data_IF_176769770363
#
_entry.id   IF_176769770363
#
_cell.length_a   1.000
_cell.length_b   1.000
_cell.length_c   1.000
_cell.angle_alpha   90.00
_cell.angle_beta   90.00
_cell.angle_gamma   90.00
#
_symmetry.space_group_name_H-M   'P 1'
#
loop_
_entity.id
_entity.type
_entity.pdbx_description
1 polymer ?
#
# COMPACT_ATOMS: atom_id res chain seq x y z
N UNK A 1 13.40 -22.69 -32.63
CA UNK A 1 14.64 -21.76 -32.42
C UNK A 1 14.66 -22.15 -30.49
N UNK A 2 15.59 -22.13 -30.05
CA UNK A 2 15.70 -22.10 -28.26
C UNK A 2 15.65 -21.41 -27.93
N UNK A 3 15.29 -20.57 -26.88
CA UNK A 3 14.47 -19.61 -26.30
C UNK A 3 15.67 -20.16 -24.63
N UNK A 4 16.56 -19.35 -24.31
CA UNK A 4 17.69 -19.67 -23.25
C UNK A 4 16.93 -18.78 -22.16
N UNK A 5 16.46 -19.96 -20.55
CA UNK A 5 15.99 -19.05 -19.31
C UNK A 5 17.56 -18.86 -18.82
N UNK A 6 18.17 -17.60 -18.99
CA UNK A 6 18.98 -17.25 -17.54
C UNK A 6 18.44 -17.16 -16.38
N UNK A 7 18.50 -17.48 -15.34
CA UNK A 7 18.17 -17.62 -13.73
C UNK A 7 18.96 -17.13 -13.31
N UNK A 8 20.03 -15.76 -12.88
CA UNK A 8 20.89 -15.21 -12.40
C UNK A 8 20.55 -14.86 -10.90
N UNK A 9 21.06 -15.94 -9.84
CA UNK A 9 20.59 -15.32 -8.25
C UNK A 9 21.39 -14.03 -8.02
N UNK A 10 21.47 -13.03 -7.12
CA UNK A 10 21.88 -11.81 -7.04
C UNK A 10 21.13 -11.59 -5.69
N UNK A 11 21.83 -11.19 -4.78
CA UNK A 11 21.37 -10.71 -3.51
C UNK A 11 19.85 -9.43 -2.93
N UNK A 12 19.48 -9.93 -1.93
CA UNK A 12 18.93 -9.07 -0.95
C UNK A 12 19.97 -8.05 -0.40
N UNK A 13 18.93 -6.91 -0.90
CA UNK A 13 19.08 -5.24 -0.79
C UNK A 13 18.90 -4.49 -1.39
N UNK A 14 17.91 -4.01 -1.74
CA UNK A 14 17.37 -3.28 -2.32
C UNK A 14 15.50 -2.91 -2.52
N UNK A 15 14.86 -2.71 -1.25
CA UNK A 15 14.14 -1.81 -1.42
C UNK A 15 13.65 -0.28 -2.65
N UNK A 16 13.03 -0.48 -3.71
CA UNK A 16 12.71 0.19 -4.58
C UNK A 16 13.59 0.50 -6.03
N UNK A 17 12.55 -0.67 -7.04
CA UNK A 17 12.15 -0.43 -8.33
C UNK A 17 11.20 -2.05 -8.91
N UNK A 18 9.90 -1.39 -8.07
CA UNK A 18 9.16 -2.39 -8.89
C UNK A 18 9.23 -1.85 -10.75
N UNK A 19 9.72 -3.04 -11.26
CA UNK A 19 8.99 -2.55 -13.08
C UNK A 19 8.09 -2.48 -13.11
N UNK A 20 7.63 -1.14 -13.27
CA UNK A 20 6.37 -1.21 -14.54
C UNK A 20 6.66 -1.50 -15.17
N UNK A 21 6.93 -2.91 -16.10
CA UNK A 21 6.32 -3.60 -17.20
C UNK A 21 5.28 -3.30 -17.31
N UNK A 22 5.13 -1.61 -17.87
CA UNK A 22 4.10 -2.21 -18.58
C UNK A 22 3.96 -3.46 -19.66
N UNK A 23 3.58 -4.18 -19.52
CA UNK A 23 2.72 -5.07 -19.84
C UNK A 23 2.31 -4.22 -20.96
N UNK A 24 2.55 -3.62 -22.14
CA UNK A 24 1.79 -2.79 -23.17
C UNK A 24 1.25 -4.36 -23.80
N UNK A 25 0.02 -4.62 -23.33
CA UNK A 25 -0.88 -5.01 -24.32
C UNK A 25 -0.63 -4.77 -25.74
N UNK A 26 0.49 -4.88 -26.29
CA UNK A 26 0.46 -5.26 -27.97
C UNK A 26 -0.60 -6.15 -28.01
N UNK A 27 -2.05 -5.74 -28.05
CA UNK A 27 -2.91 -6.28 -29.13
C UNK A 27 -2.04 -6.60 -30.20
N UNK A 28 -1.31 -7.92 -30.57
CA UNK A 28 -1.17 -8.55 -31.77
C UNK A 28 -2.96 -8.32 -32.23
N UNK A 29 -3.64 -6.97 -32.32
CA UNK A 29 -4.11 -6.57 -33.82
C UNK A 29 -2.69 -7.41 -35.05
N UNK A 30 -2.99 -8.37 -35.32
CA UNK A 30 -2.30 -9.33 -36.52
C UNK A 30 -3.12 -8.24 -37.39
N UNK A 31 -2.54 -7.02 -38.16
CA UNK A 31 -3.67 -6.72 -39.16
C UNK A 31 -3.44 -7.94 -40.30
N UNK A 32 -4.55 -7.98 -40.57
CA UNK A 32 -5.19 -8.84 -41.77
C UNK A 32 -4.12 -8.32 -42.64
N UNK A 33 -2.78 -9.19 -42.96
CA UNK A 33 -2.04 -9.10 -44.40
C UNK A 33 -3.05 -9.04 -44.82
N UNK A 34 -3.21 -7.99 -46.03
CA UNK A 34 -3.32 -8.01 -46.92
C UNK A 34 -4.23 -9.43 -47.31
N UNK A 35 -5.18 -9.89 -47.44
CA UNK A 35 -6.21 -10.77 -47.50
C UNK A 35 -6.28 -11.07 -49.32
N UNK A 36 -5.36 -11.59 -49.87
CA UNK A 36 -5.64 -12.33 -51.50
C UNK A 36 -7.73 -12.24 -51.37
N UNK A 37 -7.94 -10.98 -51.99
CA UNK A 37 -8.80 -11.08 -52.52
C UNK A 37 -8.77 -12.24 -54.01
N UNK A 38 -8.69 -13.30 -53.29
CA UNK A 38 -9.00 -14.13 -54.37
C UNK A 38 -10.60 -13.93 -54.57
N UNK A 39 -10.36 -12.97 -55.89
CA UNK A 39 -11.29 -13.08 -56.92
C UNK A 39 -11.97 -14.70 -57.08
N UNK A 40 -12.65 -15.09 -56.52
CA UNK A 40 -13.16 -16.36 -56.41
C UNK A 40 -13.85 -16.52 -58.01
N UNK A 41 -13.47 -17.06 -59.05
CA UNK A 41 -13.41 -16.56 -60.19
C UNK A 41 -14.18 -17.84 -60.27
N UNK A 42 -15.52 -16.84 -60.02
CA UNK A 42 -16.83 -17.70 -60.25
C UNK A 42 -17.50 -17.73 -61.62
N UNK A 43 -17.11 -18.96 -62.10
CA UNK A 43 -17.42 -19.31 -63.17
C UNK A 43 -19.28 -18.68 -63.72
N UNK A 44 -19.18 -18.53 -64.85
CA UNK A 44 -20.43 -17.34 -65.07
C UNK A 44 -21.80 -18.58 -64.64
N UNK A 45 -22.19 -18.44 -63.30
CA UNK A 45 -23.79 -18.77 -63.41
C UNK A 45 -24.40 -19.43 -64.91
N UNK A 46 -24.77 -20.87 -65.09
CA UNK A 46 -25.37 -21.19 -66.28
C UNK A 46 -26.72 -20.10 -66.30
N UNK A 47 -27.11 -19.55 -67.51
CA UNK A 47 -28.29 -18.02 -67.20
C UNK A 47 -29.69 -19.29 -67.36
N UNK A 48 -30.29 -18.83 -66.20
CA UNK A 48 -31.72 -19.47 -65.80
C UNK A 48 -32.71 -19.58 -67.35
N UNK A 49 -32.27 -20.35 -68.37
CA UNK A 49 -33.49 -20.29 -69.29
C UNK A 49 -34.95 -19.66 -68.94
N UNK A 50 -35.88 -19.05 -69.48
CA UNK A 50 -37.25 -19.18 -69.63
C UNK A 50 -37.70 -19.70 -70.67
N UNK A 51 -39.39 -20.73 -70.26
CA UNK A 51 -39.84 -21.49 -71.90
C UNK A 51 -40.85 -21.37 -71.16
N UNK A 52 -41.78 -20.40 -72.32
CA UNK A 52 -43.00 -19.87 -72.28
C UNK A 52 -44.00 -21.25 -73.18
N UNK A 53 -45.50 -21.22 -72.45
CA UNK A 53 -46.14 -22.46 -73.47
C UNK A 53 -46.48 -22.19 -74.80
N UNK A 54 -45.96 -21.28 -75.28
CA UNK A 54 -45.80 -20.96 -76.95
C UNK A 54 -44.59 -21.24 -77.32
N UNK A 55 -43.75 -21.47 -76.63
CA UNK A 55 -42.20 -22.22 -77.00
C UNK A 55 -42.47 -23.62 -77.28
N UNK A 56 -42.97 -24.27 -76.85
CA UNK A 56 -43.59 -25.92 -76.71
C UNK A 56 -43.97 -26.37 -77.94
N UNK A 57 -44.78 -25.34 -78.32
CA UNK A 57 -45.06 -25.49 -79.56
C UNK A 57 -44.86 -25.47 -80.93
N UNK A 58 -43.58 -24.34 -81.00
CA UNK A 58 -43.12 -23.61 -81.62
C UNK A 58 -41.68 -24.36 -82.24
N UNK A 59 -40.71 -24.82 -80.98
CA UNK A 59 -39.44 -25.29 -81.28
C UNK A 59 -39.34 -26.85 -81.76
N UNK A 60 -38.29 -26.89 -81.99
CA UNK A 60 -37.57 -28.58 -82.50
C UNK A 60 -37.54 -29.43 -80.96
N UNK A 61 -37.57 -30.87 -81.44
CA UNK A 61 -37.40 -31.41 -80.06
C UNK A 61 -35.51 -31.62 -79.54
N UNK A 62 -35.05 -31.20 -80.77
CA UNK A 62 -33.17 -31.02 -80.34
C UNK A 62 -33.31 -29.95 -79.42
N UNK A 63 -33.81 -28.94 -79.41
CA UNK A 63 -33.65 -27.53 -79.32
C UNK A 63 -34.23 -27.67 -78.17
N UNK A 64 -35.38 -28.08 -77.21
CA UNK A 64 -36.02 -28.40 -76.31
C UNK A 64 -35.09 -29.43 -75.32
N UNK A 65 -34.45 -30.06 -76.05
CA UNK A 65 -33.41 -31.18 -75.49
C UNK A 65 -32.26 -30.46 -74.73
N UNK A 66 -31.84 -29.32 -75.98
CA UNK A 66 -30.70 -28.16 -75.66
C UNK A 66 -30.90 -27.01 -73.87
N UNK A 67 -31.80 -26.64 -74.08
CA UNK A 67 -32.48 -26.47 -73.35
C UNK A 67 -32.85 -26.42 -72.07
N UNK A 68 -33.06 -27.73 -71.80
CA UNK A 68 -33.88 -28.59 -71.01
C UNK A 68 -31.99 -29.51 -70.10
N UNK A 69 -30.89 -29.23 -70.85
CA UNK A 69 -29.54 -29.14 -70.69
C UNK A 69 -28.81 -28.60 -69.47
N UNK A 70 -29.60 -27.27 -70.05
CA UNK A 70 -29.12 -25.74 -69.78
C UNK A 70 -29.48 -25.96 -68.62
N UNK A 71 -30.91 -26.35 -68.24
CA UNK A 71 -31.57 -26.33 -66.84
C UNK A 71 -30.86 -27.13 -66.27
N UNK A 72 -31.17 -28.06 -66.65
CA UNK A 72 -30.26 -29.34 -65.34
C UNK A 72 -28.72 -28.87 -64.93
N UNK A 73 -27.88 -28.10 -65.61
CA UNK A 73 -26.85 -27.50 -65.57
C UNK A 73 -26.67 -26.26 -64.92
N UNK A 74 -27.93 -25.73 -64.70
CA UNK A 74 -28.05 -24.66 -63.82
C UNK A 74 -28.53 -24.89 -62.62
N UNK A 75 -29.17 -25.84 -62.83
CA UNK A 75 -30.25 -26.66 -61.06
C UNK A 75 -28.75 -27.05 -60.36
N UNK A 76 -27.63 -27.85 -61.02
CA UNK A 76 -27.01 -28.64 -60.51
C UNK A 76 -25.86 -27.41 -59.54
N UNK A 77 -25.27 -26.62 -60.53
CA UNK A 77 -24.70 -25.66 -60.30
C UNK A 77 -25.50 -25.03 -58.60
N UNK A 78 -26.76 -24.51 -58.66
CA UNK A 78 -27.24 -23.86 -57.67
C UNK A 78 -27.26 -24.70 -56.37
N UNK A 79 -27.22 -26.05 -56.76
CA UNK A 79 -26.77 -27.02 -55.49
C UNK A 79 -26.07 -27.05 -54.80
N UNK A 80 -24.49 -27.30 -55.96
CA UNK A 80 -23.49 -27.33 -55.60
C UNK A 80 -23.36 -26.01 -54.66
N UNK A 81 -23.43 -24.76 -55.29
CA UNK A 81 -23.52 -23.51 -54.26
C UNK A 81 -24.05 -23.31 -53.06
N UNK A 82 -25.55 -24.00 -52.58
CA UNK A 82 -26.35 -24.10 -51.44
C UNK A 82 -25.56 -25.70 -50.69
N UNK A 83 -24.38 -25.90 -50.94
CA UNK A 83 -24.33 -27.42 -50.21
C UNK A 83 -23.05 -26.64 -49.62
N UNK A 84 -21.97 -26.16 -50.79
CA UNK A 84 -20.70 -25.47 -50.13
C UNK A 84 -20.73 -23.86 -49.25
N UNK A 85 -22.09 -22.80 -49.40
CA UNK A 85 -22.25 -22.15 -48.55
C UNK A 85 -22.82 -23.04 -47.33
N UNK A 86 -23.63 -23.81 -47.54
CA UNK A 86 -24.32 -24.71 -46.21
C UNK A 86 -23.49 -25.40 -45.31
N UNK A 87 -22.17 -26.06 -45.97
CA UNK A 87 -21.04 -26.65 -45.24
C UNK A 87 -19.86 -25.62 -44.80
N UNK A 88 -19.46 -25.17 -45.50
CA UNK A 88 -18.00 -24.13 -44.57
C UNK A 88 -18.91 -22.99 -44.40
N UNK A 89 -20.07 -21.86 -44.69
CA UNK A 89 -19.55 -20.88 -44.46
C UNK A 89 -20.76 -20.62 -42.97
N UNK A 90 -21.81 -21.51 -42.78
CA UNK A 90 -22.85 -21.75 -42.21
C UNK A 90 -21.96 -22.31 -40.86
N UNK A 91 -21.58 -23.05 -41.22
CA UNK A 91 -20.55 -24.04 -39.83
C UNK A 91 -19.53 -23.11 -39.19
N UNK A 92 -19.01 -22.59 -40.25
CA UNK A 92 -17.79 -21.54 -40.04
C UNK A 92 -17.93 -20.82 -39.46
N UNK A 93 -18.70 -19.68 -39.60
CA UNK A 93 -19.82 -18.62 -39.20
C UNK A 93 -19.95 -18.97 -37.40
N UNK A 94 -20.90 -20.48 -37.54
CA UNK A 94 -21.17 -20.90 -35.93
C UNK A 94 -20.15 -21.14 -35.01
N UNK A 95 -18.71 -21.46 -35.57
CA UNK A 95 -17.65 -22.18 -34.56
C UNK A 95 -16.99 -20.68 -34.25
N UNK A 96 -17.18 -20.00 -35.32
CA UNK A 96 -16.72 -18.54 -35.20
C UNK A 96 -17.22 -17.94 -34.23
N UNK A 97 -18.51 -17.65 -33.96
CA UNK A 97 -19.78 -17.08 -33.17
C UNK A 97 -19.28 -17.55 -31.53
N UNK A 98 -19.20 -19.16 -31.64
CA UNK A 98 -18.52 -19.80 -30.40
C UNK A 98 -17.65 -19.52 -29.59
N UNK A 99 -16.61 -19.56 -30.50
CA UNK A 99 -15.25 -19.17 -30.58
C UNK A 99 -15.31 -17.42 -29.51
N UNK A 100 -15.82 -16.74 -30.08
CA UNK A 100 -15.79 -15.44 -29.83
C UNK A 100 -16.69 -15.22 -28.17
N UNK A 101 -17.42 -15.68 -28.04
CA UNK A 101 -18.06 -15.90 -27.03
C UNK A 101 -17.60 -16.79 -25.78
N UNK A 102 -16.92 -17.86 -26.39
CA UNK A 102 -15.92 -18.26 -25.12
C UNK A 102 -14.74 -16.96 -24.97
N UNK A 103 -14.36 -16.44 -25.64
CA UNK A 103 -12.82 -15.42 -25.41
C UNK A 103 -13.68 -14.20 -24.80
N UNK A 104 -15.17 -13.76 -24.73
CA UNK A 104 -15.80 -12.62 -24.57
C UNK A 104 -15.94 -13.09 -23.08
N UNK A 105 -16.36 -14.28 -22.45
CA UNK A 105 -16.49 -15.22 -21.41
C UNK A 105 -15.43 -14.76 -20.61
N UNK A 106 -14.42 -15.52 -21.25
CA UNK A 106 -12.95 -15.42 -20.29
C UNK A 106 -12.70 -14.30 -19.86
N UNK A 107 -12.97 -13.26 -20.90
CA UNK A 107 -12.12 -12.17 -20.62
C UNK A 107 -13.18 -10.75 -19.65
N UNK A 108 -14.40 -11.61 -19.98
CA UNK A 108 -15.23 -11.10 -18.49
C UNK A 108 -14.42 -11.52 -16.99
N UNK A 109 -14.71 -12.83 -17.05
CA UNK A 109 -13.96 -13.79 -15.95
C UNK A 109 -12.92 -13.09 -15.28
N UNK A 110 -11.59 -12.90 -16.20
CA UNK A 110 -10.59 -12.54 -16.02
C UNK A 110 -10.64 -10.54 -15.30
N UNK A 111 -11.44 -9.82 -16.11
CA UNK A 111 -12.28 -8.92 -15.97
C UNK A 111 -12.27 -8.56 -13.86
N UNK A 112 -13.51 -9.63 -13.66
CA UNK A 112 -14.09 -9.56 -12.87
C UNK A 112 -13.06 -9.98 -11.35
N UNK A 113 -12.03 -10.82 -11.59
CA UNK A 113 -11.05 -11.26 -10.97
C UNK A 113 -9.92 -10.35 -10.82
N UNK A 114 -9.74 -9.28 -11.82
CA UNK A 114 -8.64 -8.22 -11.78
C UNK A 114 -9.35 -7.24 -10.68
N UNK A 115 -10.92 -7.26 -11.10
CA UNK A 115 -12.07 -6.14 -10.27
C UNK A 115 -12.06 -6.16 -8.64
N UNK A 116 -11.98 -7.22 -8.53
CA UNK A 116 -12.28 -8.17 -6.77
C UNK A 116 -10.99 -7.34 -5.98
N UNK A 117 -9.68 -8.12 -7.34
CA UNK A 117 -8.17 -7.37 -6.37
C UNK A 117 -8.22 -6.22 -6.55
N UNK A 118 -8.54 -5.29 -7.08
CA UNK A 118 -8.78 -3.87 -7.37
C UNK A 118 -9.27 -3.42 -6.00
N UNK A 119 -10.45 -3.75 -5.64
CA UNK A 119 -11.11 -3.44 -4.54
C UNK A 119 -10.39 -3.61 -3.18
N UNK A 120 -9.70 -5.61 -3.20
CA UNK A 120 -9.30 -5.67 -2.12
C UNK A 120 -7.97 -4.67 -1.82
N UNK A 121 -7.28 -4.17 -2.88
CA UNK A 121 -6.24 -3.27 -2.70
C UNK A 121 -6.32 -2.23 -2.17
N UNK A 122 -7.55 -1.28 -2.86
CA UNK A 122 -8.04 -0.20 -2.28
C UNK A 122 -8.67 -0.35 -0.86
N UNK A 123 -9.07 -1.26 -0.71
CA UNK A 123 -9.36 -1.29 1.08
C UNK A 123 -7.98 -1.33 1.80
N UNK A 124 -7.05 -2.18 1.38
CA UNK A 124 -5.71 -2.19 2.20
C UNK A 124 -5.12 -0.73 2.44
N UNK A 125 -5.49 0.34 0.90
CA UNK A 125 -4.75 1.53 0.93
C UNK A 125 -5.69 2.43 2.16
N UNK A 126 -7.30 1.84 1.72
CA UNK A 126 -8.11 2.75 2.83
C UNK A 126 -7.21 2.59 4.42
N UNK A 127 -7.64 0.93 4.81
CA UNK A 127 -7.28 1.10 6.09
C UNK A 127 -5.69 1.23 6.37
N UNK A 128 -4.73 1.17 5.27
CA UNK A 128 -3.45 2.01 5.83
C UNK A 128 -3.45 3.59 5.89
N UNK A 129 -4.43 4.03 5.34
CA UNK A 129 -4.16 5.53 5.35
C UNK A 129 -5.43 6.22 6.18
N UNK A 130 -6.58 6.04 5.78
CA UNK A 130 -7.72 6.36 6.24
C UNK A 130 -7.82 5.86 7.95
N UNK A 131 -7.36 4.13 8.47
CA UNK A 131 -7.04 3.87 9.78
C UNK A 131 -6.34 5.41 10.60
N UNK A 132 -4.78 5.70 10.48
CA UNK A 132 -4.08 6.24 11.16
C UNK A 132 -4.67 7.65 11.16
N UNK A 133 -5.57 8.22 10.22
CA UNK A 133 -5.79 9.64 10.23
C UNK A 133 -7.43 9.57 11.25
N UNK A 134 -7.95 8.80 10.48
CA UNK A 134 -9.17 8.71 11.90
C UNK A 134 -8.45 8.15 13.34
N UNK A 135 -7.61 7.69 13.34
CA UNK A 135 -7.41 7.44 15.31
C UNK A 135 -6.53 8.87 15.12
N UNK A 136 -5.67 9.71 14.40
CA UNK A 136 -4.92 10.72 15.11
C UNK A 136 -6.64 11.90 15.19
N UNK A 137 -7.35 11.67 14.34
CA UNK A 137 -8.83 12.77 14.81
C UNK A 137 -9.48 12.21 15.96
N UNK A 138 -9.73 11.34 16.03
CA UNK A 138 -9.95 10.09 17.70
C UNK A 138 -9.08 11.01 19.03
N UNK A 139 -7.43 11.25 18.31
CA UNK A 139 -6.52 11.45 19.36
C UNK A 139 -7.09 12.78 20.06
N UNK A 140 -6.88 13.77 18.48
CA UNK A 140 -7.33 15.30 19.10
C UNK A 140 -8.58 15.85 19.44
N UNK A 141 -9.82 14.70 19.20
CA UNK A 141 -10.52 14.53 19.81
C UNK A 141 -10.76 14.53 21.25
N UNK A 142 -10.32 13.14 21.38
CA UNK A 142 -10.57 12.37 23.16
C UNK A 142 -9.35 12.87 24.13
N UNK A 143 -8.05 13.17 23.40
CA UNK A 143 -6.97 13.18 24.13
C UNK A 143 -7.32 14.92 25.40
N UNK A 144 -7.64 15.79 24.84
CA UNK A 144 -7.89 17.08 25.50
C UNK A 144 -8.89 16.84 26.64
N UNK A 145 -9.57 15.87 26.80
CA UNK A 145 -10.76 14.88 27.58
C UNK A 145 -10.31 14.19 28.78
N UNK A 146 -9.29 13.13 28.27
CA UNK A 146 -8.29 12.46 29.06
C UNK A 146 -7.42 13.10 29.65
N UNK A 147 -6.63 14.31 29.44
CA UNK A 147 -5.48 14.98 30.27
C UNK A 147 -6.58 16.09 31.46
N UNK A 148 -7.49 16.24 30.63
CA UNK A 148 -8.57 17.02 32.15
C UNK A 148 -9.02 16.13 33.07
N UNK A 149 -9.48 14.66 32.80
CA UNK A 149 -9.83 13.60 33.93
C UNK A 149 -8.79 13.22 34.54
N UNK A 150 -7.44 13.11 33.86
CA UNK A 150 -5.96 12.86 34.27
C UNK A 150 -5.44 13.69 35.93
N UNK A 151 -5.95 15.47 35.36
CA UNK A 151 -5.50 16.41 36.41
C UNK A 151 -6.62 16.34 37.09
N UNK A 152 -8.22 16.52 36.90
CA UNK A 152 -9.10 16.09 37.80
C UNK A 152 -8.79 14.95 38.85
N UNK A 153 -7.99 13.73 38.47
CA UNK A 153 -8.04 12.38 39.51
C UNK A 153 -6.80 12.91 40.32
N UNK A 154 -5.48 13.62 39.84
CA UNK A 154 -4.58 13.84 40.64
C UNK A 154 -5.03 14.70 42.19
N UNK A 155 -5.83 16.14 41.39
CA UNK A 155 -6.46 16.47 42.41
C UNK A 155 -7.46 16.18 42.96
N UNK A 156 -8.35 15.27 43.11
CA UNK A 156 -9.22 14.76 43.59
C UNK A 156 -8.65 13.75 44.56
N UNK A 157 -7.32 12.82 44.07
CA UNK A 157 -7.09 11.39 45.45
C UNK A 157 -5.48 12.57 45.79
N UNK A 158 -5.79 13.19 46.74
CA UNK A 158 -4.91 14.03 47.83
C UNK A 158 -4.24 12.82 48.10
N UNK A 159 -2.28 12.75 48.37
CA UNK A 159 -2.23 11.75 49.32
C UNK A 159 -2.25 11.97 50.56
N UNK A 160 -1.77 10.70 50.88
CA UNK A 160 -2.16 10.66 52.26
C UNK A 160 -1.33 11.49 53.06
N UNK A 161 -0.28 12.55 53.00
CA UNK A 161 0.34 13.40 53.23
C UNK A 161 -0.87 14.78 53.04
N UNK A 162 -0.97 15.17 52.19
CA UNK A 162 -2.26 16.11 51.61
C UNK A 162 -3.30 16.34 52.19
N UNK A 163 -4.11 15.11 52.65
CA UNK A 163 -4.70 14.54 53.51
C UNK A 163 -4.79 15.23 54.90
N UNK A 164 -3.41 14.54 55.67
CA UNK A 164 -2.80 14.89 56.74
C UNK A 164 -2.86 16.16 56.88
N UNK A 165 -2.66 17.48 55.94
CA UNK A 165 -2.12 18.76 56.14
C UNK A 165 -3.63 19.43 56.07
N UNK A 166 -4.91 18.62 55.67
CA UNK A 166 -6.71 19.43 55.53
C UNK A 166 -7.13 18.59 57.03
N UNK A 167 -6.49 17.65 57.40
CA UNK A 167 -6.96 17.34 58.54
C UNK A 167 -6.79 18.28 60.34
N UNK A 168 -5.25 18.86 59.75
CA UNK A 168 -4.45 19.33 60.64
C UNK A 168 -4.80 21.21 60.75
N UNK A 169 -5.55 21.81 61.60
CA UNK A 169 -5.63 23.09 61.44
C UNK A 169 -4.76 24.13 60.77
N UNK A 170 -4.85 24.84 59.87
CA UNK A 170 -4.10 25.41 58.64
C UNK A 170 -3.15 26.61 59.87
N UNK A 171 -3.50 27.23 61.16
CA UNK A 171 -2.35 27.46 61.68
C UNK A 171 -1.12 26.81 62.25
N UNK A 172 -2.11 26.15 62.54
CA UNK A 172 -1.11 24.48 63.51
C UNK A 172 -0.04 24.15 62.00
N UNK A 173 -0.80 23.87 60.48
CA UNK A 173 0.26 23.73 59.91
C UNK A 173 1.33 24.45 59.53
N UNK A 174 0.89 25.30 59.68
CA UNK A 174 1.90 26.69 59.06
C UNK A 174 2.97 26.25 60.10
N UNK A 175 2.77 26.42 61.49
CA UNK A 175 3.63 25.58 62.55
C UNK A 175 4.59 24.57 62.30
N UNK A 176 3.96 23.99 61.78
CA UNK A 176 5.14 22.32 61.93
C UNK A 176 5.82 22.80 60.63
N UNK A 177 5.10 23.27 59.66
CA UNK A 177 6.22 23.29 58.21
C UNK A 177 7.06 24.60 58.96
N UNK A 178 6.70 25.34 59.53
CA UNK A 178 8.36 26.66 60.04
C UNK A 178 9.27 25.47 60.50
N UNK A 179 8.54 24.68 61.73
CA UNK A 179 9.35 23.82 62.85
C UNK A 179 10.35 22.76 61.96
N UNK A 180 9.86 22.31 61.11
CA UNK A 180 10.29 21.47 60.14
C UNK A 180 11.30 21.95 59.32
N UNK A 181 11.27 23.08 58.67
CA UNK A 181 12.19 23.78 57.79
C UNK A 181 13.35 24.19 58.67
N UNK A 182 12.91 24.73 60.21
CA UNK A 182 14.26 25.22 60.77
C UNK A 182 15.06 24.35 61.55
N UNK A 183 14.10 22.92 61.52
CA UNK A 183 15.10 21.33 61.92
C UNK A 183 16.10 21.44 60.61
N UNK A 184 15.61 21.12 59.12
CA UNK A 184 16.59 20.67 58.21
C UNK A 184 17.37 22.02 57.79
N UNK A 185 17.10 23.36 58.28
CA UNK A 185 18.32 24.04 57.88
C UNK A 185 19.52 23.92 59.22
N UNK A 186 18.94 23.50 60.17
CA UNK A 186 19.93 22.93 61.65
C UNK A 186 20.90 22.18 61.02
N UNK A 187 20.22 21.16 60.29
CA UNK A 187 20.80 19.62 60.25
C UNK A 187 22.04 20.16 59.12
N UNK A 188 21.45 20.47 58.03
CA UNK A 188 22.59 21.34 57.21
C UNK A 188 23.47 22.37 57.37
N UNK A 189 23.65 23.19 58.06
CA UNK A 189 24.30 23.45 58.98
C UNK A 189 25.50 22.69 59.79
N UNK A 190 24.54 21.76 60.59
CA UNK A 190 25.54 20.92 61.64
C UNK A 190 26.29 19.91 60.37
N UNK A 191 26.11 19.34 59.43
CA UNK A 191 26.73 18.51 58.13
C UNK A 191 27.61 19.34 57.55
N UNK A 192 27.27 20.86 57.40
CA UNK A 192 28.56 21.69 56.59
C UNK A 192 29.66 21.89 57.16
N UNK A 193 29.30 21.90 58.78
CA UNK A 193 29.84 22.82 59.89
C UNK A 193 30.96 20.60 60.40
N UNK A 194 30.58 19.75 60.28
CA UNK A 194 30.92 18.54 60.24
C UNK A 194 32.00 18.44 58.97
N UNK A 195 31.63 18.37 57.53
CA UNK A 195 32.35 18.16 56.69
C UNK A 195 33.22 19.35 56.49
N UNK A 196 33.21 20.20 57.21
CA UNK A 196 34.42 21.51 57.52
C UNK A 196 35.63 21.00 58.40
N UNK A 197 35.25 20.19 59.70
CA UNK A 197 35.86 20.17 60.81
C UNK A 197 36.23 18.55 59.86
N UNK A 198 35.87 17.80 59.25
CA UNK A 198 36.30 16.73 58.64
C UNK A 198 37.62 17.25 57.72
N UNK A 199 37.43 18.01 56.79
CA UNK A 199 38.62 18.84 56.42
C UNK A 199 39.61 19.22 56.39
N UNK A 200 39.26 20.22 57.50
CA UNK A 200 40.47 20.29 58.78
C UNK A 200 41.00 19.48 59.43
N UNK A 201 40.74 18.29 59.58
CA UNK A 201 41.19 16.97 60.13
C UNK A 201 42.35 16.48 59.16
N UNK A 202 42.18 17.03 58.02
CA UNK A 202 43.14 16.72 56.65
C UNK A 202 43.70 17.55 56.28
N UNK A 203 43.94 18.66 56.61
CA UNK A 203 44.99 19.33 56.28
C UNK A 203 46.61 19.45 56.82
N UNK A 204 47.24 19.08 55.87
CA UNK A 204 48.41 18.77 56.34
C UNK A 204 49.61 19.58 56.99
N UNK A 205 48.91 21.06 57.41
CA UNK A 205 49.53 21.68 58.03
C UNK A 205 49.78 21.97 59.46
N UNK A 206 49.36 20.45 60.35
CA UNK A 206 50.54 20.70 61.67
C UNK A 206 51.71 20.19 61.52
N UNK A 207 52.83 21.06 60.44
CA UNK A 207 53.72 20.58 60.82
C UNK A 207 54.82 21.57 60.26
N UNK A 208 54.34 23.47 60.08
CA UNK A 208 55.33 24.37 60.03
C UNK A 208 55.00 25.51 60.87
N UNK A 209 54.22 25.53 61.87
CA UNK A 209 53.39 26.50 62.82
C UNK A 209 53.77 26.34 64.03
N UNK A 210 55.20 25.59 64.40
CA UNK A 210 55.55 24.99 65.83
C UNK A 210 57.50 25.67 65.71
N UNK A 211 57.11 26.75 64.64
CA UNK A 211 59.09 26.84 64.91
C UNK A 211 59.48 28.06 64.48
N UNK A 212 58.19 29.43 64.25
CA UNK A 212 58.36 30.86 63.73
C UNK A 212 57.34 31.79 65.42
N UNK A 213 57.21 30.90 66.22
CA UNK A 213 57.01 31.27 67.83
C UNK A 213 57.80 31.44 68.49
N UNK A 214 59.39 31.21 68.06
CA UNK A 214 60.79 31.00 69.07
C UNK A 214 61.28 31.90 68.89
N UNK A 215 61.00 32.75 67.94
CA UNK A 215 62.12 34.19 67.67
C UNK A 215 62.06 35.29 67.59
N UNK A 216 60.26 35.91 68.13
CA UNK A 216 59.89 37.05 68.75
C UNK A 216 59.87 37.55 69.76
N UNK A 217 60.56 36.28 70.77
CA UNK A 217 60.46 36.46 72.15
C UNK A 217 62.34 36.43 72.72
N UNK A 218 62.87 36.18 71.22
CA UNK A 218 64.30 36.33 72.04
C UNK A 218 64.84 37.88 71.27
N UNK A 219 63.87 38.78 70.76
CA UNK A 219 64.79 40.06 70.94
C UNK A 219 63.63 40.70 71.58
N UNK A 220 62.75 40.67 72.43
CA UNK A 220 62.40 41.19 73.50
C UNK A 220 62.85 41.08 75.59
N UNK A 221 63.71 39.70 75.05
CA UNK A 221 64.78 39.66 76.73
C UNK A 221 66.19 40.28 76.44
N UNK A 222 66.46 40.96 75.23
CA UNK A 222 67.73 41.68 75.30
C UNK A 222 67.22 43.30 75.53
N UNK A 223 66.16 43.60 75.57
CA UNK A 223 66.39 45.14 75.90
C UNK A 223 65.04 45.24 77.01
N UNK A 224 65.44 44.22 77.84
CA UNK A 224 65.37 44.13 79.51
C UNK A 224 66.17 43.95 80.46
N UNK A 225 67.86 43.55 79.88
CA UNK A 225 68.71 43.62 80.65
C UNK A 225 69.95 44.17 80.28
#
# INVERSE_FOLDING_TARGET
MRAAVAWERGDHSNAKRWPWQLVCWESEASAPRAGEFTMTNEEPLPKKVRLSEADFKVLPRDELILRWKQYEAYVQALEGKYTDLNSNDVTGLRESEEKLKQQQQESARRENILVMRLATKEQEMQECTWAPQRRAWLRLLYFPHQNQIQYLKQVQQPSVAQLRSTMVDPAINLFFLKMKGELEQTKDKLEQAQNELSAWKFTPDRGLMASDCSEEMAIFEKSLF
#
